data_IF_175666870401
#
_entry.id   IF_175666870401
#
_cell.length_a   1.000
_cell.length_b   1.000
_cell.length_c   1.000
_cell.angle_alpha   90.00
_cell.angle_beta   90.00
_cell.angle_gamma   90.00
#
_symmetry.space_group_name_H-M   'P 1'
#
loop_
_entity.id
_entity.type
_entity.pdbx_description
1 polymer ?
#
# COMPACT_ATOMS: atom_id res chain seq x y z
N UNK A 1 17.14 -17.80 -19.60
CA UNK A 1 15.84 -17.06 -19.96
C UNK A 1 14.71 -17.83 -18.71
N UNK A 2 14.36 -19.59 -18.99
CA UNK A 2 13.01 -19.71 -18.26
C UNK A 2 14.10 -18.85 -16.58
N UNK A 3 14.50 -19.09 -15.92
CA UNK A 3 15.62 -18.90 -14.86
C UNK A 3 14.93 -17.27 -13.98
N UNK A 4 15.62 -16.74 -15.25
CA UNK A 4 15.18 -15.02 -14.87
C UNK A 4 13.62 -14.65 -14.92
N UNK A 5 12.51 -15.36 -15.62
CA UNK A 5 11.47 -15.11 -15.03
C UNK A 5 10.60 -15.89 -14.02
N UNK A 6 11.49 -16.52 -14.10
CA UNK A 6 11.09 -17.55 -12.24
C UNK A 6 11.44 -16.47 -11.59
N UNK A 7 12.86 -16.32 -11.14
CA UNK A 7 13.36 -14.93 -10.12
C UNK A 7 12.44 -13.96 -10.41
N UNK A 8 12.13 -13.26 -11.31
CA UNK A 8 11.35 -12.16 -11.32
C UNK A 8 9.82 -12.33 -10.88
N UNK A 9 8.93 -13.54 -10.90
CA UNK A 9 7.79 -13.99 -10.55
C UNK A 9 7.92 -14.08 -8.60
N UNK A 10 9.32 -14.75 -8.15
CA UNK A 10 9.36 -14.32 -6.81
C UNK A 10 9.48 -13.10 -6.41
N UNK A 11 10.55 -12.21 -6.73
CA UNK A 11 10.52 -10.88 -6.21
C UNK A 11 8.79 -10.41 -6.67
N UNK A 12 8.11 -10.29 -7.61
CA UNK A 12 7.01 -9.42 -7.79
C UNK A 12 5.99 -10.14 -5.87
N UNK A 13 5.89 -11.80 -6.00
CA UNK A 13 5.60 -12.11 -4.83
C UNK A 13 5.93 -11.36 -3.51
N UNK A 14 7.32 -11.53 -3.49
CA UNK A 14 7.81 -10.92 -1.81
C UNK A 14 7.48 -9.47 -1.86
N UNK A 15 7.11 -8.87 -3.24
CA UNK A 15 6.89 -7.19 -2.87
C UNK A 15 5.37 -7.28 -2.67
N UNK A 16 4.23 -7.86 -3.25
CA UNK A 16 3.29 -8.12 -2.57
C UNK A 16 3.35 -8.46 -1.30
N UNK A 17 4.08 -9.40 -0.62
CA UNK A 17 4.06 -10.11 0.50
C UNK A 17 4.12 -8.91 1.50
N UNK A 18 5.27 -7.92 0.78
CA UNK A 18 5.91 -6.59 1.86
C UNK A 18 4.82 -6.11 2.35
N UNK A 19 4.04 -5.45 1.23
CA UNK A 19 2.82 -4.61 1.09
C UNK A 19 1.74 -5.43 2.05
N UNK A 20 1.41 -6.58 2.52
CA UNK A 20 0.29 -6.95 2.96
C UNK A 20 1.17 -7.04 4.69
N UNK A 21 2.72 -7.00 5.05
CA UNK A 21 2.58 -7.51 6.06
C UNK A 21 3.19 -5.83 7.02
N UNK A 22 3.52 -4.85 6.42
CA UNK A 22 4.11 -4.24 6.50
C UNK A 22 3.10 -3.17 6.46
N UNK A 23 1.95 -2.47 7.52
CA UNK A 23 0.57 -1.54 7.36
C UNK A 23 1.28 -0.18 6.83
N UNK A 24 2.47 0.56 7.21
CA UNK A 24 3.47 1.74 6.54
C UNK A 24 3.09 1.63 5.03
N UNK A 25 3.37 0.34 4.44
CA UNK A 25 3.73 -0.05 3.17
C UNK A 25 2.24 -0.06 2.46
N UNK A 26 1.50 -1.02 3.21
CA UNK A 26 0.09 -1.22 2.73
C UNK A 26 -0.70 0.39 2.70
N UNK A 27 -0.11 0.93 3.78
CA UNK A 27 -1.00 2.91 3.53
C UNK A 27 -0.52 3.20 2.39
N UNK A 28 0.67 3.41 2.07
CA UNK A 28 1.41 3.70 1.64
C UNK A 28 1.40 3.12 0.10
N UNK A 29 0.77 2.27 -0.12
CA UNK A 29 0.48 1.31 -1.47
C UNK A 29 -1.14 1.72 -1.72
N UNK A 30 -2.15 1.98 -0.90
CA UNK A 30 -3.26 2.22 -0.74
C UNK A 30 -3.50 3.66 -1.21
N UNK A 31 -2.77 4.49 -0.80
CA UNK A 31 -2.91 6.25 -1.05
C UNK A 31 -2.44 6.21 -2.68
N UNK A 32 -1.54 5.53 -2.61
CA UNK A 32 -0.17 5.79 -4.39
C UNK A 32 -1.03 4.87 -5.25
N UNK A 33 -0.81 3.64 -5.31
CA UNK A 33 -1.63 2.61 -6.22
C UNK A 33 -3.01 2.87 -6.44
N UNK A 34 -3.24 2.23 -8.05
CA UNK A 34 -4.27 2.55 -8.91
C UNK A 34 -5.47 1.28 -7.80
N UNK A 35 -6.67 1.62 -7.78
CA UNK A 35 -7.81 0.62 -7.01
C UNK A 35 -7.87 -0.53 -8.21
N UNK A 36 -7.45 -0.87 -9.49
CA UNK A 36 -7.31 -1.85 -10.15
C UNK A 36 -5.79 -2.94 -9.74
N UNK A 37 -4.85 -2.04 -8.82
CA UNK A 37 -3.73 -3.29 -8.83
C UNK A 37 -4.13 -3.53 -6.97
N UNK A 38 -4.33 -2.46 -6.67
CA UNK A 38 -4.88 -3.17 -5.17
C UNK A 38 -6.01 -4.27 -5.07
N UNK A 39 -7.11 -4.06 -5.83
CA UNK A 39 -7.73 -5.23 -5.87
C UNK A 39 -7.48 -6.28 -6.59
N UNK A 40 -5.84 -6.38 -7.58
CA UNK A 40 -5.66 -7.70 -7.61
C UNK A 40 -4.70 -8.29 -6.82
N UNK A 41 -4.20 -7.16 -5.91
CA UNK A 41 -3.19 -7.89 -4.47
C UNK A 41 -4.13 -8.66 -3.68
N UNK A 42 -5.61 -7.90 -3.78
CA UNK A 42 -6.40 -8.17 -2.57
C UNK A 42 -6.18 -7.36 -1.29
N UNK A 43 -6.10 -6.02 -1.65
CA UNK A 43 -6.16 -5.17 -0.96
C UNK A 43 -7.31 -4.15 -1.01
N UNK A 44 -7.98 -3.14 -0.50
CA UNK A 44 -8.95 -2.36 -0.88
C UNK A 44 -8.74 -1.05 -1.08
N UNK A 45 -8.67 -0.27 -1.26
CA UNK A 45 -8.20 0.86 -1.44
C UNK A 45 -9.17 1.94 -0.55
N UNK A 46 -7.71 2.92 -0.02
CA UNK A 46 -7.95 3.53 1.23
C UNK A 46 -9.82 4.69 1.11
N UNK A 47 -10.38 4.55 2.01
CA UNK A 47 -11.74 5.48 2.22
C UNK A 47 -11.50 6.37 1.82
N UNK A 48 -12.35 7.29 1.80
CA UNK A 48 -12.66 8.98 1.76
C UNK A 48 -12.50 9.37 2.87
N UNK A 49 -12.88 8.38 4.13
CA UNK A 49 -13.10 8.61 5.29
C UNK A 49 -11.90 8.39 6.18
N UNK A 50 -10.97 7.09 5.34
CA UNK A 50 -9.42 7.06 6.57
C UNK A 50 -8.74 8.40 5.43
N UNK A 51 -8.86 8.64 4.48
CA UNK A 51 -8.38 10.03 3.82
C UNK A 51 -8.42 10.87 4.68
N UNK A 52 -9.34 11.11 5.11
CA UNK A 52 -9.94 12.36 5.82
C UNK A 52 -9.40 12.36 7.47
N UNK A 53 -9.41 11.03 7.94
CA UNK A 53 -9.06 10.94 9.51
C UNK A 53 -7.59 10.99 9.50
N UNK A 54 -6.70 10.30 8.54
CA UNK A 54 -5.37 10.84 8.59
C UNK A 54 -4.87 12.65 8.29
N UNK A 55 -5.41 12.83 7.19
CA UNK A 55 -5.28 14.56 7.11
C UNK A 55 -5.49 15.06 8.58
N UNK A 56 -6.68 14.95 9.27
CA UNK A 56 -7.34 15.04 10.92
C UNK A 56 -5.78 15.28 11.45
N UNK A 57 -5.81 14.03 12.13
CA UNK A 57 -4.41 13.39 12.45
C UNK A 57 -3.55 14.18 12.38
N UNK A 58 -2.76 14.70 10.97
CA UNK A 58 -1.53 15.48 10.94
C UNK A 58 -1.93 16.88 10.99
N UNK A 59 -3.02 17.29 11.16
CA UNK A 59 -3.15 18.69 11.23
C UNK A 59 -3.19 18.82 12.41
N UNK A 60 -3.98 17.77 13.24
CA UNK A 60 -3.70 17.62 14.44
C UNK A 60 -2.83 17.97 15.30
N UNK A 61 -1.50 16.90 14.59
CA UNK A 61 -0.06 16.66 15.16
C UNK A 61 0.30 18.06 15.20
N UNK A 62 -0.04 18.60 14.04
CA UNK A 62 0.69 19.82 13.49
C UNK A 62 0.46 21.08 14.94
N UNK A 63 -1.17 20.84 14.50
CA UNK A 63 -1.19 22.19 15.62
C UNK A 63 -1.12 22.57 17.50
N UNK A 64 -0.34 21.02 17.92
CA UNK A 64 0.11 20.55 19.22
C UNK A 64 1.77 20.86 19.31
N UNK A 65 2.01 20.61 18.25
CA UNK A 65 3.80 20.82 18.13
C UNK A 65 4.32 22.14 18.32
#
# INVERSE_FOLDING_TARGET
MKKLIFLMVIVLIACIAAIKLVPEVNDMAKENLPSEILTIIGEEPMNIFEKGLDKAKDVMNSAFD
#
